data_IF_631143109085
#
_entry.id   IF_631143109085
#
_cell.length_a   1.000
_cell.length_b   1.000
_cell.length_c   1.000
_cell.angle_alpha   90.00
_cell.angle_beta   90.00
_cell.angle_gamma   90.00
#
_symmetry.space_group_name_H-M   'P 1'
#
loop_
_entity.id
_entity.type
_entity.pdbx_description
1 polymer ?
#
# COMPACT_ATOMS: atom_id res chain seq x y z
N UNK A 1 -1.58 -20.42 -4.15
CA UNK A 1 -1.23 -20.01 -2.78
C UNK A 1 -0.99 -18.23 -2.74
N UNK A 2 -1.55 -17.46 -1.53
CA UNK A 2 -1.90 -16.23 -1.27
C UNK A 2 -0.22 -15.58 -0.94
N UNK A 3 0.02 -14.86 -1.66
CA UNK A 3 1.18 -14.02 -1.48
C UNK A 3 0.41 -12.81 -0.59
N UNK A 4 0.76 -13.26 0.69
CA UNK A 4 0.53 -12.81 2.37
C UNK A 4 1.68 -11.08 2.23
N UNK A 5 1.04 -10.12 2.25
CA UNK A 5 2.33 -9.05 2.45
C UNK A 5 2.92 -9.40 3.67
N UNK A 6 4.47 -8.79 3.91
CA UNK A 6 5.29 -9.45 4.98
C UNK A 6 4.39 -8.50 6.09
N UNK A 7 4.27 -9.00 7.20
CA UNK A 7 3.62 -8.24 7.95
C UNK A 7 4.33 -9.19 9.35
N UNK A 8 4.43 -7.85 10.80
CA UNK A 8 5.49 -7.80 12.01
C UNK A 8 4.48 -8.83 12.47
N UNK A 9 5.64 -9.75 13.13
CA UNK A 9 4.48 -10.53 14.00
C UNK A 9 5.02 -10.21 15.13
N UNK A 10 3.82 -10.25 16.25
CA UNK A 10 3.55 -9.78 17.50
C UNK A 10 3.89 -11.02 18.79
N UNK A 11 4.67 -10.23 19.50
CA UNK A 11 4.68 -11.12 20.91
C UNK A 11 3.52 -11.21 21.51
N UNK A 12 3.17 -12.61 22.34
CA UNK A 12 1.35 -12.70 22.92
C UNK A 12 1.75 -12.05 24.46
N UNK A 13 2.03 -10.64 24.30
CA UNK A 13 1.96 -9.73 25.80
C UNK A 13 0.65 -9.69 26.39
N UNK A 14 0.70 -8.78 27.52
CA UNK A 14 -0.19 -7.85 28.11
C UNK A 14 -1.21 -7.48 27.04
N UNK A 15 -0.63 -6.47 26.23
CA UNK A 15 -1.31 -5.68 25.61
C UNK A 15 -1.83 -6.26 24.62
N UNK A 16 -1.15 -7.21 23.72
CA UNK A 16 -2.34 -8.30 22.80
C UNK A 16 -3.27 -9.14 23.48
N UNK A 17 -3.13 -9.81 24.81
CA UNK A 17 -4.35 -10.21 25.41
C UNK A 17 -5.15 -9.14 25.29
N UNK A 18 -5.21 -7.96 26.16
CA UNK A 18 -5.98 -7.11 26.18
C UNK A 18 -7.11 -6.80 25.38
N UNK A 19 -6.32 -6.55 24.09
CA UNK A 19 -6.88 -5.48 23.14
C UNK A 19 -7.51 -6.89 22.24
N UNK A 20 -7.22 -7.83 22.34
CA UNK A 20 -6.88 -8.88 21.18
C UNK A 20 -6.49 -8.60 19.43
N UNK A 21 -6.51 -10.23 19.00
CA UNK A 21 -5.88 -10.10 17.46
C UNK A 21 -6.04 -9.10 16.60
N UNK A 22 -7.96 -9.17 16.55
CA UNK A 22 -8.47 -8.17 15.88
C UNK A 22 -8.19 -6.36 15.72
N UNK A 23 -8.19 -6.15 16.85
CA UNK A 23 -7.61 -4.64 17.31
C UNK A 23 -6.08 -4.42 16.60
N UNK A 24 -5.51 -5.49 17.35
CA UNK A 24 -3.73 -5.68 16.76
C UNK A 24 -3.66 -5.41 15.79
N UNK A 25 -4.47 -6.04 14.64
CA UNK A 25 -4.27 -5.81 13.15
C UNK A 25 -4.83 -4.18 12.73
N UNK A 26 -5.69 -3.80 13.43
CA UNK A 26 -6.05 -2.75 12.78
C UNK A 26 -4.88 -1.45 13.51
N UNK A 27 -4.03 -1.55 14.32
CA UNK A 27 -2.81 -1.28 14.80
C UNK A 27 -1.72 -1.16 14.21
N UNK A 28 -1.55 -2.38 13.13
CA UNK A 28 -0.40 -2.51 12.46
C UNK A 28 -1.20 -1.95 11.12
N UNK A 29 -1.79 -1.37 10.55
CA UNK A 29 -2.47 -1.23 9.68
C UNK A 29 -1.94 0.00 9.76
N UNK A 30 -2.53 0.65 10.33
CA UNK A 30 -2.19 2.32 10.82
C UNK A 30 -0.64 2.40 11.10
N UNK A 31 -0.18 2.04 11.65
CA UNK A 31 1.59 1.95 11.70
C UNK A 31 2.25 2.07 10.19
N UNK A 32 1.74 1.09 9.57
CA UNK A 32 1.96 0.52 8.11
C UNK A 32 1.88 2.05 7.54
N UNK A 33 0.70 2.31 7.18
CA UNK A 33 -0.19 3.57 6.58
C UNK A 33 0.51 5.09 7.45
N UNK A 34 0.94 5.08 8.59
CA UNK A 34 1.79 6.37 9.04
C UNK A 34 3.21 6.20 8.50
N UNK A 35 4.11 5.21 8.26
CA UNK A 35 5.17 4.87 8.06
C UNK A 35 4.99 5.70 6.02
N UNK A 36 4.34 5.20 5.29
CA UNK A 36 4.02 4.82 4.07
C UNK A 36 3.98 6.61 3.99
N UNK A 37 3.48 7.43 4.70
CA UNK A 37 2.52 8.76 4.77
C UNK A 37 3.79 9.55 5.32
N UNK A 38 4.49 8.97 6.28
CA UNK A 38 5.63 9.96 6.53
C UNK A 38 6.60 9.73 6.05
N UNK A 39 7.01 9.36 4.61
CA UNK A 39 7.78 9.47 3.79
C UNK A 39 9.00 8.77 3.94
N UNK A 40 8.96 7.74 4.96
CA UNK A 40 9.75 6.68 4.90
C UNK A 40 9.82 5.48 3.96
N UNK A 41 10.53 5.26 3.98
CA UNK A 41 10.76 4.40 2.29
C UNK A 41 10.44 5.50 1.13
N UNK A 42 10.94 6.72 0.86
CA UNK A 42 10.09 7.61 0.25
C UNK A 42 10.77 7.10 -1.42
N UNK A 43 11.74 7.03 -1.92
CA UNK A 43 12.28 6.19 -3.13
C UNK A 43 10.92 5.21 -3.69
N UNK A 44 11.18 4.18 -2.53
CA UNK A 44 9.83 3.46 -3.36
C UNK A 44 8.43 3.44 -3.77
N UNK A 45 8.00 4.73 -2.69
CA UNK A 45 6.69 5.02 -2.41
C UNK A 45 6.25 6.52 -3.46
N UNK A 46 7.07 7.24 -3.97
CA UNK A 46 7.09 8.22 -4.59
C UNK A 46 7.52 7.62 -5.91
N UNK A 47 8.16 6.68 -6.46
CA UNK A 47 8.06 6.27 -7.60
C UNK A 47 6.61 5.32 -7.99
N UNK A 48 6.12 4.57 -7.07
CA UNK A 48 4.82 3.97 -6.90
C UNK A 48 3.97 5.10 -7.38
N UNK A 49 3.97 6.15 -6.60
CA UNK A 49 2.69 7.30 -6.98
C UNK A 49 3.10 8.26 -8.30
N UNK A 50 4.31 8.14 -8.75
CA UNK A 50 4.84 8.18 -10.31
C UNK A 50 4.41 7.34 -11.15
N UNK A 51 4.60 6.18 -11.31
CA UNK A 51 4.09 5.05 -12.05
C UNK A 51 3.23 5.27 -11.95
N UNK A 52 1.89 5.38 -11.13
CA UNK A 52 0.54 4.98 -10.86
C UNK A 52 -0.15 6.43 -11.67
N UNK A 53 0.51 7.64 -11.45
CA UNK A 53 -0.11 8.67 -11.91
C UNK A 53 0.01 8.82 -13.38
N UNK A 54 1.02 8.27 -13.93
CA UNK A 54 1.67 8.23 -15.59
C UNK A 54 0.96 7.21 -15.84
N UNK A 55 0.92 5.90 -15.67
CA UNK A 55 -0.13 4.77 -16.10
C UNK A 55 -1.44 5.39 -16.19
N UNK A 56 -1.99 6.31 -14.98
CA UNK A 56 -3.83 6.56 -14.97
C UNK A 56 -4.04 7.74 -16.02
N UNK A 57 -2.68 8.64 -16.56
CA UNK A 57 -2.83 9.62 -17.55
C UNK A 57 -3.00 9.09 -18.90
N UNK A 58 -2.02 8.15 -19.30
CA UNK A 58 -1.90 7.05 -21.00
C UNK A 58 -2.86 6.15 -20.65
N UNK A 59 -3.57 6.02 -19.57
CA UNK A 59 -4.59 4.84 -19.42
C UNK A 59 -6.22 6.09 -20.13
N UNK A 60 -5.89 6.85 -19.36
CA UNK A 60 -6.91 7.59 -19.76
C UNK A 60 -7.09 8.61 -20.74
N UNK A 61 -6.22 8.87 -21.19
CA UNK A 61 -5.70 9.41 -22.92
C UNK A 61 -6.24 8.19 -24.03
N UNK A 62 -5.88 7.03 -23.87
CA UNK A 62 -6.43 6.09 -24.21
C UNK A 62 -8.00 5.46 -23.74
N UNK A 63 -7.88 5.44 -23.16
CA UNK A 63 -9.65 5.15 -22.89
C UNK A 63 -10.59 6.53 -23.50
N UNK A 64 -10.01 7.60 -23.32
CA UNK A 64 -10.56 8.61 -23.84
C UNK A 64 -11.28 8.19 -25.35
N UNK A 65 -9.94 8.48 -26.06
CA UNK A 65 -9.82 7.72 -27.86
C UNK A 65 -10.93 6.62 -27.88
N UNK A 66 -10.36 5.57 -26.69
CA UNK A 66 -11.68 4.82 -27.47
C UNK A 66 -13.06 5.14 -27.11
N UNK A 67 -13.53 5.75 -26.44
CA UNK A 67 -14.67 6.53 -25.71
C UNK A 67 -15.23 7.29 -27.06
N UNK A 68 -14.74 8.21 -27.40
CA UNK A 68 -14.92 8.99 -28.32
C UNK A 68 -15.23 8.55 -29.81
N UNK A 69 -15.01 7.37 -30.10
CA UNK A 69 -15.73 6.34 -30.97
C UNK A 69 -17.19 5.72 -31.07
N UNK A 70 -17.44 6.10 -29.76
CA UNK A 70 -18.62 5.91 -29.29
C UNK A 70 -19.20 6.88 -28.99
N UNK A 71 -19.28 7.99 -28.62
CA UNK A 71 -19.74 9.46 -28.65
C UNK A 71 -19.60 9.67 -26.73
N UNK A 72 -18.61 8.83 -26.14
CA UNK A 72 -18.90 8.73 -24.71
C UNK A 72 -17.18 9.15 -24.08
N UNK A 73 -16.14 9.97 -24.51
CA UNK A 73 -14.90 9.99 -24.41
C UNK A 73 -14.82 10.31 -22.65
N UNK A 74 -15.52 11.08 -21.93
CA UNK A 74 -15.75 11.27 -20.52
C UNK A 74 -15.73 9.96 -19.58
N UNK A 75 -16.58 9.00 -20.24
CA UNK A 75 -16.72 7.61 -19.68
C UNK A 75 -15.55 6.48 -19.66
N UNK A 76 -15.36 6.56 -21.32
CA UNK A 76 -13.87 6.13 -21.69
C UNK A 76 -12.62 6.34 -20.87
N UNK A 77 -12.55 7.84 -20.88
CA UNK A 77 -11.06 8.34 -20.01
C UNK A 77 -11.06 8.04 -18.52
N UNK A 78 -13.00 7.76 -17.93
CA UNK A 78 -12.64 7.49 -16.17
C UNK A 78 -12.44 5.79 -16.46
N UNK A 79 -12.88 5.08 -16.83
CA UNK A 79 -12.51 3.98 -17.08
C UNK A 79 -11.32 3.31 -17.48
N UNK A 80 -10.44 4.01 -18.16
CA UNK A 80 -9.48 3.98 -18.74
C UNK A 80 -7.96 4.05 -17.66
N UNK A 81 -8.01 5.71 -16.88
CA UNK A 81 -7.51 5.84 -15.89
C UNK A 81 -7.49 5.17 -14.66
N UNK A 82 -8.96 4.91 -14.18
CA UNK A 82 -9.07 3.72 -12.94
C UNK A 82 -8.43 2.58 -13.40
N UNK A 83 -8.83 1.54 -14.56
CA UNK A 83 -7.70 0.38 -15.24
C UNK A 83 -6.56 0.75 -14.52
N UNK A 84 -5.72 1.74 -15.64
CA UNK A 84 -4.55 1.54 -15.14
C UNK A 84 -3.59 1.91 -14.11
N UNK A 85 -4.25 3.11 -13.35
CA UNK A 85 -4.29 3.64 -12.02
C UNK A 85 -4.10 1.84 -10.62
N UNK A 86 -5.62 1.45 -11.09
CA UNK A 86 -5.25 -0.28 -10.25
C UNK A 86 -4.14 -1.09 -10.85
N UNK A 87 -3.97 -0.93 -12.14
CA UNK A 87 -3.03 -2.01 -12.96
C UNK A 87 -1.67 -1.54 -12.26
N UNK A 88 -1.27 0.17 -12.42
CA UNK A 88 0.24 0.31 -11.77
C UNK A 88 0.66 0.54 -10.48
N UNK A 89 -0.89 0.33 -9.44
CA UNK A 89 -0.34 -0.20 -7.96
C UNK A 89 -0.28 -1.35 -8.24
N UNK A 90 -1.03 -2.32 -8.16
CA UNK A 90 -0.80 -4.13 -8.52
C UNK A 90 0.60 -4.05 -8.63
N UNK A 91 1.02 -3.90 -9.91
CA UNK A 91 2.55 -3.80 -10.36
C UNK A 91 3.91 -3.17 -9.19
N UNK A 92 3.35 -2.39 -8.91
CA UNK A 92 4.60 -1.38 -7.29
C UNK A 92 3.94 -1.95 -6.73
N UNK A 93 3.19 -3.00 -6.22
CA UNK A 93 2.64 -3.75 -4.45
C UNK A 93 3.69 -5.12 -4.93
N UNK A 94 3.76 -5.71 -6.09
CA UNK A 94 4.54 -6.53 -6.33
C UNK A 94 5.94 -6.16 -6.27
N UNK A 95 6.59 -5.68 -6.36
CA UNK A 95 7.81 -5.35 -6.91
C UNK A 95 8.35 -4.71 -5.62
N UNK A 96 6.79 -4.19 -4.91
CA UNK A 96 7.78 -3.34 -3.04
C UNK A 96 7.14 -4.63 -1.93
N UNK A 97 7.18 -5.68 -2.16
CA UNK A 97 7.00 -7.02 -0.89
C UNK A 97 8.41 -6.90 -0.41
N UNK A 98 9.02 -6.45 -0.60
CA UNK A 98 10.12 -6.43 0.72
C UNK A 98 9.98 -5.05 1.24
N UNK A 99 9.24 -4.70 2.28
CA UNK A 99 9.57 -3.37 3.26
C UNK A 99 11.01 -3.10 3.50
N UNK A 100 11.13 -1.92 2.67
CA UNK A 100 12.90 -1.27 3.27
C UNK A 100 12.91 -1.77 5.28
N UNK A 101 14.51 -1.91 5.23
CA UNK A 101 14.46 -2.22 6.28
C UNK A 101 14.07 -0.55 7.63
N UNK A 102 14.15 0.39 6.72
CA UNK A 102 14.21 1.55 7.31
C UNK A 102 12.04 1.33 7.62
N UNK A 103 11.62 1.00 6.89
CA UNK A 103 10.28 1.31 6.94
C UNK A 103 9.75 0.01 8.45
N UNK A 104 10.42 -0.96 8.18
CA UNK A 104 10.15 -2.01 9.12
C UNK A 104 10.30 -1.77 10.43
N UNK A 105 11.42 -0.91 10.56
CA UNK A 105 12.03 0.02 11.95
C UNK A 105 10.92 0.73 12.68
N UNK A 106 10.70 1.67 11.00
CA UNK A 106 9.53 2.48 11.66
C UNK A 106 7.96 2.19 12.05
N UNK A 107 7.81 0.73 11.46
CA UNK A 107 6.75 0.30 11.62
C UNK A 107 6.77 -0.45 13.49
N UNK A 108 7.90 -1.13 13.55
CA UNK A 108 8.32 -1.96 14.82
C UNK A 108 8.61 -1.08 15.96
N UNK A 109 9.00 0.41 15.98
CA UNK A 109 8.89 1.70 16.89
C UNK A 109 7.49 2.27 17.15
N UNK A 110 6.86 2.48 16.37
CA UNK A 110 5.29 3.04 16.36
C UNK A 110 4.59 1.85 17.02
N UNK A 111 4.51 0.39 16.74
CA UNK A 111 3.73 -0.66 17.59
C UNK A 111 4.44 -0.85 18.76
N UNK A 112 6.00 -0.11 18.88
CA UNK A 112 6.59 -0.27 20.63
C UNK A 112 5.98 0.49 21.22
N UNK A 113 5.60 2.03 21.09
CA UNK A 113 5.02 2.89 21.84
C UNK A 113 3.52 2.69 22.08
N UNK A 114 3.04 1.82 21.02
CA UNK A 114 1.60 1.16 21.63
C UNK A 114 1.38 0.29 22.50
N UNK A 115 2.70 -0.40 23.13
CA UNK A 115 2.56 -0.96 23.92
C UNK A 115 3.01 -2.97 23.62
N UNK A 116 3.08 -3.09 21.92
CA UNK A 116 3.35 -4.34 21.69
C UNK A 116 4.67 -4.80 21.15
N UNK A 117 5.20 -5.71 21.28
CA UNK A 117 6.55 -6.29 20.87
C UNK A 117 6.60 -7.08 19.91
N UNK A 118 7.10 -6.91 18.85
CA UNK A 118 7.50 -7.69 17.65
C UNK A 118 8.58 -8.26 17.72
N UNK A 119 8.63 -9.71 17.20
CA UNK A 119 9.20 -10.62 17.42
C UNK A 119 10.26 -10.76 15.79
N UNK A 120 9.65 -10.38 14.87
CA UNK A 120 10.43 -10.64 13.54
C UNK A 120 9.28 -10.09 12.50
N UNK A 121 9.28 -10.24 11.13
CA UNK A 121 8.30 -10.08 9.86
C UNK A 121 8.25 -11.31 9.11
N UNK A 122 7.49 -11.35 8.46
CA UNK A 122 6.79 -12.85 7.84
C UNK A 122 6.17 -12.52 6.53
#
# INVERSE_FOLDING_TARGET
>A
MGCAPQRPVLYPNAKLNSVGAGAAQVDIDECIALAQGSGVGANKGGEIAKRTATAGAVGGAAGAAAGAVRGNAGRGAAMGAAGAAAGGMTSGLIKSRELDPVTKRYVDTCLHERGYQTLGWQ
#
